data_IF_297391261699
#
_entry.id   IF_297391261699
#
_cell.length_a   1.000
_cell.length_b   1.000
_cell.length_c   1.000
_cell.angle_alpha   90.00
_cell.angle_beta   90.00
_cell.angle_gamma   90.00
#
_symmetry.space_group_name_H-M   'P 1'
#
loop_
_entity.id
_entity.type
_entity.pdbx_description
1 polymer ?
#
# COMPACT_ATOMS: atom_id res chain seq x y z
N UNK A 1 -12.98 14.62 15.10
CA UNK A 1 -11.84 15.45 15.33
C UNK A 1 -11.78 16.31 14.97
N UNK A 2 -12.26 17.66 14.97
CA UNK A 2 -12.18 19.03 13.93
C UNK A 2 -10.49 19.47 14.54
N UNK A 3 -9.52 19.15 14.13
CA UNK A 3 -7.63 19.57 14.27
C UNK A 3 -8.13 21.48 13.48
N UNK A 4 -8.22 22.53 14.06
CA UNK A 4 -8.20 23.64 13.58
C UNK A 4 -6.71 24.32 13.95
N UNK A 5 -6.03 23.96 13.20
CA UNK A 5 -4.70 24.51 13.06
C UNK A 5 -4.64 25.59 12.60
N UNK A 6 -4.27 27.03 12.82
CA UNK A 6 -4.45 28.18 12.28
C UNK A 6 -2.69 27.98 11.39
N UNK A 7 -2.70 27.41 10.58
CA UNK A 7 -1.05 27.89 9.69
C UNK A 7 -1.22 29.02 8.89
N UNK A 8 -0.56 29.86 10.16
CA UNK A 8 -0.40 31.07 9.26
C UNK A 8 -1.07 32.51 9.39
N UNK A 9 -2.40 32.37 10.19
CA UNK A 9 -3.42 32.80 10.30
C UNK A 9 -4.75 32.46 9.29
N UNK A 10 -4.33 31.28 9.29
CA UNK A 10 -5.91 30.59 8.18
C UNK A 10 -6.49 29.36 8.60
N UNK A 11 -7.77 29.55 8.44
CA UNK A 11 -8.27 28.07 9.23
C UNK A 11 -8.12 27.23 8.54
N UNK A 12 -7.74 26.49 9.05
CA UNK A 12 -7.58 24.81 8.08
C UNK A 12 -8.75 23.97 9.21
N UNK A 13 -9.49 23.12 8.15
CA UNK A 13 -10.37 21.74 8.62
C UNK A 13 -9.91 21.05 7.70
N UNK A 14 -9.88 19.85 7.97
CA UNK A 14 -10.00 18.42 7.30
C UNK A 14 -11.52 18.46 7.01
N UNK A 15 -11.39 18.42 5.53
CA UNK A 15 -12.33 18.25 4.44
C UNK A 15 -13.16 17.42 4.72
N UNK A 16 -14.68 17.15 4.26
CA UNK A 16 -15.24 15.73 4.23
C UNK A 16 -14.91 14.21 3.36
N UNK A 17 -13.42 14.29 2.44
CA UNK A 17 -13.04 13.74 2.18
C UNK A 17 -12.03 13.15 2.62
N UNK A 18 -11.57 13.92 3.53
CA UNK A 18 -10.57 13.25 4.92
C UNK A 18 -10.48 13.13 5.37
N UNK A 19 -11.39 12.01 5.51
CA UNK A 19 -11.82 10.61 6.57
C UNK A 19 -11.21 9.89 5.63
N UNK A 20 -10.84 9.68 4.03
CA UNK A 20 -10.93 8.43 3.69
C UNK A 20 -9.60 8.64 3.18
N UNK A 21 -8.88 9.31 2.83
CA UNK A 21 -7.49 9.73 2.29
C UNK A 21 -6.33 10.47 3.49
N UNK A 22 -5.45 10.21 4.47
CA UNK A 22 -4.97 11.08 4.52
C UNK A 22 -4.22 12.00 4.35
N UNK A 23 -4.07 13.18 4.78
CA UNK A 23 -3.27 14.43 3.69
C UNK A 23 -3.98 15.70 3.33
N UNK A 24 -4.76 15.26 3.17
CA UNK A 24 -6.50 16.63 2.62
C UNK A 24 -6.63 17.51 3.37
N UNK A 25 -6.66 18.98 3.48
CA UNK A 25 -6.90 19.99 3.77
C UNK A 25 -7.48 20.74 2.97
N UNK A 26 -9.27 21.44 4.29
CA UNK A 26 -9.52 22.51 3.02
C UNK A 26 -9.26 23.65 4.05
N UNK A 27 -8.46 25.08 3.49
CA UNK A 27 -7.85 26.21 3.85
C UNK A 27 -9.47 27.17 3.61
N UNK A 28 -9.90 27.60 4.54
CA UNK A 28 -10.62 28.64 4.47
C UNK A 28 -10.26 29.86 4.24
N UNK A 29 -9.64 30.48 3.45
CA UNK A 29 -9.32 31.82 3.78
C UNK A 29 -10.36 32.94 2.60
N UNK A 30 -10.92 33.91 3.44
CA UNK A 30 -12.14 35.04 2.98
C UNK A 30 -12.87 34.33 1.79
N UNK A 31 -13.72 33.51 1.65
CA UNK A 31 -14.46 33.09 0.82
C UNK A 31 -13.97 32.79 -0.48
N UNK A 32 -13.70 31.67 -1.12
CA UNK A 32 -14.18 30.13 -0.95
C UNK A 32 -13.36 29.10 -0.29
N UNK A 33 -14.02 28.40 -0.27
CA UNK A 33 -12.98 26.89 0.26
C UNK A 33 -11.93 26.82 -0.72
N UNK A 34 -11.18 26.49 -0.21
CA UNK A 34 -9.49 26.18 -1.28
C UNK A 34 -9.63 24.89 -0.73
N UNK A 35 -8.82 23.77 -1.83
CA UNK A 35 -8.02 22.52 -1.33
C UNK A 35 -7.13 22.68 -1.22
N UNK A 36 -6.08 22.00 -0.61
CA UNK A 36 -4.69 21.57 -0.69
C UNK A 36 -4.58 20.16 -0.47
N UNK A 37 -3.79 19.09 -1.00
CA UNK A 37 -3.79 18.03 -0.83
C UNK A 37 -1.72 17.53 -1.06
N UNK A 38 -1.34 16.28 -0.46
CA UNK A 38 -0.27 17.00 0.09
C UNK A 38 -0.20 15.01 0.34
N UNK A 39 1.23 14.37 0.26
CA UNK A 39 1.34 13.06 0.08
C UNK A 39 0.63 12.40 -0.86
N UNK A 40 0.36 12.89 -1.73
CA UNK A 40 -0.16 12.33 -2.83
C UNK A 40 0.45 11.00 -3.62
N UNK A 41 0.29 10.10 -3.78
CA UNK A 41 1.26 9.12 -4.75
C UNK A 41 0.87 9.24 -6.41
N UNK A 42 1.87 9.59 -6.60
CA UNK A 42 2.37 9.85 -8.18
C UNK A 42 1.16 8.80 -8.98
N UNK A 43 1.06 7.75 -8.84
CA UNK A 43 0.21 6.58 -9.70
C UNK A 43 -1.40 6.72 -9.23
N UNK A 44 -2.01 7.38 -8.01
CA UNK A 44 -2.71 7.45 -7.89
C UNK A 44 -3.75 8.77 -8.34
N UNK A 45 -2.53 9.81 -7.86
CA UNK A 45 -3.13 11.48 -8.50
C UNK A 45 -3.05 11.58 -9.88
N UNK A 46 -2.30 11.17 -10.41
CA UNK A 46 -2.18 11.99 -12.36
C UNK A 46 -3.02 11.30 -13.00
N UNK A 47 -3.49 10.23 -12.93
CA UNK A 47 -4.61 9.95 -13.72
C UNK A 47 -5.81 10.72 -13.35
N UNK A 48 -6.38 10.86 -12.32
CA UNK A 48 -7.50 11.52 -11.90
C UNK A 48 -7.48 12.99 -11.95
N UNK A 49 -6.51 13.62 -11.61
CA UNK A 49 -5.82 15.26 -11.40
C UNK A 49 -6.14 15.62 -13.41
N UNK A 50 -5.49 15.19 -14.15
CA UNK A 50 -5.68 15.26 -15.87
C UNK A 50 -7.49 14.82 -15.93
N UNK A 51 -8.22 13.92 -15.63
CA UNK A 51 -9.61 14.11 -15.91
C UNK A 51 -10.11 15.33 -15.42
N UNK A 52 -9.96 15.93 -13.91
CA UNK A 52 -10.27 16.38 -13.12
C UNK A 52 -10.60 18.46 -14.14
N UNK A 53 -8.96 18.26 -13.99
CA UNK A 53 -8.50 19.66 -14.60
C UNK A 53 -8.88 20.15 -15.98
N UNK A 54 -9.37 18.78 -16.46
CA UNK A 54 -10.14 18.76 -18.02
C UNK A 54 -11.43 19.38 -17.86
N UNK A 55 -12.21 18.48 -17.19
CA UNK A 55 -13.46 18.65 -16.87
C UNK A 55 -14.07 20.12 -16.07
N UNK A 56 -13.41 20.93 -14.99
CA UNK A 56 -12.83 21.70 -14.08
C UNK A 56 -11.40 22.75 -14.54
N UNK A 57 -11.35 23.28 -15.78
CA UNK A 57 -10.73 23.92 -16.27
C UNK A 57 -10.20 25.49 -15.37
N UNK A 58 -11.53 25.93 -14.13
CA UNK A 58 -11.32 26.77 -13.40
C UNK A 58 -11.26 26.55 -12.24
N UNK A 59 -10.66 25.60 -12.13
CA UNK A 59 -10.96 24.92 -10.67
C UNK A 59 -9.43 23.60 -10.65
N UNK A 60 -8.58 24.12 -11.60
CA UNK A 60 -7.71 23.23 -12.34
C UNK A 60 -6.62 23.04 -11.21
N UNK A 61 -6.14 21.67 -10.06
CA UNK A 61 -5.03 21.95 -9.59
C UNK A 61 -3.63 22.17 -10.26
N UNK A 62 -3.21 22.84 -9.21
CA UNK A 62 -1.89 23.28 -9.89
C UNK A 62 -0.83 22.24 -8.95
N UNK A 63 0.05 21.43 -9.85
CA UNK A 63 0.92 20.48 -9.16
C UNK A 63 2.30 21.40 -8.59
N UNK A 64 2.28 21.62 -7.63
CA UNK A 64 3.16 22.67 -6.66
C UNK A 64 4.53 22.40 -6.53
N UNK A 65 4.30 20.75 -5.80
CA UNK A 65 5.74 20.07 -6.00
C UNK A 65 5.98 18.75 -5.65
N UNK A 66 7.27 17.88 -6.52
CA UNK A 66 7.27 17.19 -5.87
C UNK A 66 7.92 17.03 -4.45
N UNK A 67 7.63 16.09 -3.31
CA UNK A 67 7.97 16.05 -1.83
C UNK A 67 9.94 15.81 -2.41
N UNK A 68 10.86 15.83 -1.37
CA UNK A 68 11.95 15.39 -1.53
C UNK A 68 12.02 13.68 -0.74
N UNK A 69 11.02 13.46 -0.40
CA UNK A 69 10.87 12.29 -0.07
C UNK A 69 10.32 11.29 -1.07
N UNK A 70 10.17 10.14 -1.30
CA UNK A 70 9.64 8.97 -1.94
C UNK A 70 8.44 8.17 -0.74
N UNK A 71 7.60 7.97 -1.92
CA UNK A 71 7.04 6.83 -1.10
C UNK A 71 6.94 5.48 -1.39
N UNK A 72 6.90 4.46 -0.68
CA UNK A 72 7.32 3.31 -1.38
C UNK A 72 5.97 1.73 -0.37
N UNK A 73 5.44 1.21 -0.99
CA UNK A 73 4.21 -0.08 -0.50
C UNK A 73 4.85 -1.02 -1.05
N UNK A 74 4.11 -1.88 -0.87
CA UNK A 74 4.69 -3.18 -0.72
C UNK A 74 4.12 -4.74 0.48
N UNK A 75 4.85 -5.81 0.52
CA UNK A 75 5.08 -6.21 1.49
C UNK A 75 6.09 -6.44 2.43
N UNK A 76 5.75 -6.45 3.84
CA UNK A 76 6.25 -5.95 4.83
C UNK A 76 6.32 -7.19 5.90
N UNK A 77 7.89 -7.42 6.57
CA UNK A 77 8.41 -8.17 7.61
C UNK A 77 8.64 -7.65 8.34
N UNK A 78 8.85 -8.04 9.80
CA UNK A 78 8.88 -7.73 11.27
C UNK A 78 10.43 -8.38 11.75
N UNK A 79 11.39 -7.84 12.24
CA UNK A 79 12.75 -7.82 12.68
C UNK A 79 12.42 -9.11 13.42
N UNK A 80 11.63 -9.47 14.25
CA UNK A 80 11.43 -11.33 14.84
C UNK A 80 11.64 -12.05 14.00
N UNK A 81 10.91 -11.97 13.26
CA UNK A 81 10.97 -13.21 11.76
C UNK A 81 11.86 -13.26 10.91
N UNK A 82 12.67 -12.15 10.78
CA UNK A 82 13.81 -12.09 9.67
C UNK A 82 15.07 -12.74 10.57
N UNK A 83 15.47 -12.53 11.48
CA UNK A 83 16.52 -13.00 12.17
C UNK A 83 16.23 -14.75 12.78
N UNK A 84 15.12 -14.95 12.82
CA UNK A 84 15.19 -16.58 12.79
C UNK A 84 15.20 -16.95 11.69
N UNK A 85 14.72 -16.51 10.86
CA UNK A 85 15.24 -17.23 8.95
C UNK A 85 16.27 -17.42 9.22
N UNK A 86 16.48 -16.20 8.98
CA UNK A 86 18.44 -15.92 8.83
C UNK A 86 19.09 -17.40 9.11
N UNK A 87 18.52 -17.21 10.41
CA UNK A 87 19.97 -17.78 11.63
C UNK A 87 19.61 -19.44 11.07
N UNK A 88 18.15 -19.84 10.46
CA UNK A 88 17.85 -21.41 10.43
C UNK A 88 18.32 -21.53 8.82
N UNK A 89 18.00 -20.49 8.05
CA UNK A 89 18.26 -20.80 6.52
C UNK A 89 19.47 -20.34 5.61
N UNK A 90 19.96 -19.58 6.75
CA UNK A 90 21.30 -18.78 5.94
C UNK A 90 20.69 -17.93 4.80
N UNK A 91 19.17 -17.74 4.35
CA UNK A 91 18.43 -17.08 3.67
C UNK A 91 17.71 -15.66 4.24
N UNK A 92 17.51 -14.58 3.17
CA UNK A 92 17.06 -13.14 3.69
C UNK A 92 15.64 -13.37 3.17
N UNK A 93 14.74 -13.38 3.99
CA UNK A 93 13.00 -13.04 3.68
C UNK A 93 12.88 -11.76 2.90
N UNK A 94 13.78 -10.76 3.21
CA UNK A 94 13.60 -9.78 2.28
C UNK A 94 13.51 -9.82 0.97
N UNK A 95 14.47 -11.11 0.34
CA UNK A 95 14.26 -10.77 -1.00
C UNK A 95 13.37 -11.91 -1.65
N UNK A 96 12.42 -11.93 -2.40
CA UNK A 96 11.56 -12.36 -3.12
C UNK A 96 12.20 -14.10 -3.20
N UNK A 97 12.98 -14.28 -3.76
CA UNK A 97 13.56 -15.36 -4.33
C UNK A 97 13.73 -16.32 -3.53
N UNK A 98 13.87 -16.10 -2.03
CA UNK A 98 14.21 -17.05 -0.65
C UNK A 98 13.06 -17.70 -0.67
N UNK A 99 11.68 -16.70 -0.98
CA UNK A 99 10.45 -16.93 -0.79
C UNK A 99 9.97 -18.10 -1.37
N UNK A 100 10.71 -18.69 -2.67
CA UNK A 100 10.06 -20.08 -3.40
C UNK A 100 10.08 -20.96 -2.81
N UNK A 101 8.75 -21.72 -2.76
CA UNK A 101 8.51 -22.59 -2.02
C UNK A 101 9.49 -23.89 -2.79
N UNK A 102 9.99 -24.10 -3.84
CA UNK A 102 10.59 -25.36 -4.38
C UNK A 102 12.26 -24.97 -3.76
N UNK A 103 12.38 -23.82 -3.16
CA UNK A 103 13.69 -23.99 -2.51
C UNK A 103 13.67 -24.22 -1.11
N UNK A 104 12.41 -24.13 -0.37
CA UNK A 104 12.30 -24.63 1.24
C UNK A 104 10.97 -24.44 1.43
N UNK A 105 11.20 -25.18 2.79
CA UNK A 105 9.87 -24.67 3.63
C UNK A 105 9.91 -23.98 4.85
N UNK A 106 9.33 -22.37 4.43
CA UNK A 106 9.40 -21.61 5.34
C UNK A 106 8.21 -21.51 6.44
N UNK A 107 7.31 -22.40 6.19
CA UNK A 107 5.63 -22.31 7.37
C UNK A 107 6.49 -22.43 8.62
N UNK A 108 7.60 -22.67 9.09
CA UNK A 108 7.92 -22.90 10.51
C UNK A 108 8.08 -21.79 10.85
N UNK A 109 8.46 -20.93 10.65
CA UNK A 109 8.68 -19.32 10.58
C UNK A 109 7.65 -18.26 11.10
N UNK A 110 6.31 -18.89 10.41
CA UNK A 110 5.19 -18.01 10.21
C UNK A 110 4.25 -18.47 11.31
N UNK A 111 3.32 -17.51 11.28
CA UNK A 111 2.10 -18.21 12.53
C UNK A 111 1.51 -18.80 11.31
N UNK A 112 0.59 -19.83 12.12
CA UNK A 112 -0.78 -20.52 11.17
C UNK A 112 -1.89 -19.37 11.02
N UNK A 113 -2.47 -19.54 10.16
CA UNK A 113 -3.44 -18.44 9.28
C UNK A 113 -4.89 -19.31 10.28
N UNK A 114 -4.81 -20.29 10.96
CA UNK A 114 -5.53 -20.83 12.33
C UNK A 114 -5.38 -20.21 13.33
N UNK A 115 -4.30 -19.48 13.47
CA UNK A 115 -4.14 -18.93 14.66
C UNK A 115 -4.70 -17.44 14.96
N UNK A 116 -4.81 -16.75 13.55
CA UNK A 116 -5.95 -15.43 13.49
C UNK A 116 -7.29 -15.32 12.94
N UNK A 117 -7.88 -14.60 13.90
CA UNK A 117 -9.24 -15.09 14.09
C UNK A 117 -10.03 -14.79 12.92
N UNK A 118 -10.96 -15.64 12.67
CA UNK A 118 -11.73 -15.51 11.61
C UNK A 118 -12.63 -14.64 11.19
N UNK A 119 -13.12 -13.50 12.55
CA UNK A 119 -13.98 -12.59 13.09
C UNK A 119 -13.06 -11.30 12.88
N UNK A 120 -11.34 -11.78 12.55
CA UNK A 120 -10.76 -10.57 12.41
C UNK A 120 -10.80 -9.94 11.12
N UNK A 121 -11.14 -11.08 9.93
CA UNK A 121 -11.37 -11.28 8.71
C UNK A 121 -12.16 -10.59 7.43
N UNK A 122 -12.10 -9.97 6.99
CA UNK A 122 -13.60 -9.99 5.99
C UNK A 122 -13.45 -10.92 4.76
N UNK A 123 -14.44 -10.99 4.09
CA UNK A 123 -14.70 -11.64 3.03
C UNK A 123 -14.00 -11.90 2.12
N UNK A 124 -13.27 -12.48 1.26
CA UNK A 124 -12.51 -13.00 0.67
C UNK A 124 -13.05 -12.71 -0.78
N UNK A 125 -15.24 -12.67 -0.69
CA UNK A 125 -15.36 -12.33 -2.28
C UNK A 125 -16.12 -11.36 -2.14
N UNK A 126 -15.47 -10.53 -1.20
CA UNK A 126 -16.26 -9.14 -1.68
C UNK A 126 -16.19 -8.46 -3.37
N UNK A 127 -17.03 -7.47 -3.31
CA UNK A 127 -17.47 -7.06 -4.54
C UNK A 127 -15.94 -6.02 -5.64
N UNK A 128 -15.40 -6.01 -4.71
CA UNK A 128 -13.80 -5.49 -5.29
C UNK A 128 -13.25 -6.41 -5.27
N UNK A 129 -13.17 -7.34 -4.89
CA UNK A 129 -11.97 -8.69 -5.41
C UNK A 129 -12.70 -9.39 -6.12
N UNK A 130 -13.87 -9.70 -6.39
CA UNK A 130 -14.40 -10.15 -7.74
C UNK A 130 -14.22 -9.72 -8.95
N UNK A 131 -14.13 -8.66 -8.87
CA UNK A 131 -14.27 -7.29 -10.18
C UNK A 131 -12.29 -8.17 -10.76
N UNK A 132 -11.71 -8.17 -9.97
CA UNK A 132 -9.85 -8.60 -10.02
C UNK A 132 -10.11 -9.86 -10.83
N UNK A 133 -10.87 -10.85 -10.72
CA UNK A 133 -10.98 -12.21 -10.93
C UNK A 133 -10.53 -12.08 -12.86
N UNK A 134 -11.00 -11.39 -13.78
CA UNK A 134 -10.74 -11.58 -14.74
C UNK A 134 -8.86 -11.52 -15.38
N UNK A 135 -8.59 -9.79 -14.54
CA UNK A 135 -7.02 -9.70 -14.91
C UNK A 135 -6.07 -10.72 -14.16
N UNK A 136 -6.17 -11.26 -13.04
CA UNK A 136 -5.83 -12.36 -12.26
C UNK A 136 -5.39 -13.52 -13.39
N UNK A 137 -6.83 -13.99 -13.40
CA UNK A 137 -6.67 -15.30 -14.70
C UNK A 137 -6.23 -14.91 -16.77
N UNK A 138 -6.37 -13.90 -16.35
CA UNK A 138 -5.76 -13.62 -17.89
C UNK A 138 -3.45 -13.61 -17.61
N UNK A 139 -3.45 -13.05 -16.79
CA UNK A 139 -2.28 -13.14 -16.55
C UNK A 139 -1.50 -14.55 -16.10
N UNK A 140 -1.96 -14.83 -15.15
CA UNK A 140 -1.67 -16.02 -14.19
C UNK A 140 -2.49 -17.61 -15.13
N UNK A 141 -3.68 -17.74 -15.63
CA UNK A 141 -4.27 -19.06 -16.03
C UNK A 141 -4.26 -19.54 -15.12
N UNK A 142 -4.44 -19.11 -13.70
CA UNK A 142 -4.72 -20.18 -12.57
C UNK A 142 -6.27 -19.95 -12.72
N UNK A 143 -7.03 -20.89 -13.31
CA UNK A 143 -8.06 -21.13 -12.77
C UNK A 143 -8.88 -22.01 -11.98
N UNK A 144 -7.30 -22.64 -11.30
CA UNK A 144 -7.76 -23.49 -10.08
C UNK A 144 -8.09 -22.08 -8.75
N UNK A 145 -7.56 -21.37 -8.71
CA UNK A 145 -7.98 -20.23 -7.79
C UNK A 145 -9.56 -20.02 -7.63
N UNK A 146 -10.78 -20.21 -8.48
CA UNK A 146 -11.75 -19.70 -9.02
C UNK A 146 -12.70 -20.82 -8.95
N UNK A 147 -13.92 -20.50 -8.66
CA UNK A 147 -15.33 -21.39 -8.73
C UNK A 147 -16.42 -20.63 -9.57
N UNK A 148 -17.55 -21.24 -9.41
CA UNK A 148 -18.51 -20.96 -10.16
C UNK A 148 -19.72 -21.21 -8.97
N UNK A 149 -20.28 -20.04 -8.19
CA UNK A 149 -21.42 -19.96 -7.93
C UNK A 149 -22.77 -19.26 -7.87
N UNK A 150 -24.01 -19.82 -8.68
CA UNK A 150 -25.00 -19.25 -9.20
C UNK A 150 -24.85 -18.74 -10.29
N UNK A 151 -23.69 -19.11 -10.97
CA UNK A 151 -23.68 -18.44 -12.39
C UNK A 151 -22.52 -17.09 -12.31
N UNK A 152 -22.27 -16.70 -10.74
CA UNK A 152 -21.16 -16.13 -10.44
C UNK A 152 -19.68 -16.71 -10.21
N UNK A 153 -18.49 -15.79 -10.56
CA UNK A 153 -17.38 -16.59 -10.40
C UNK A 153 -16.41 -15.86 -9.50
N UNK A 154 -16.35 -16.77 -8.73
CA UNK A 154 -15.53 -16.54 -7.31
C UNK A 154 -14.49 -16.80 -7.17
N UNK A 155 -13.62 -16.24 -6.32
CA UNK A 155 -12.29 -17.18 -5.31
C UNK A 155 -13.02 -17.94 -4.84
N UNK A 156 -12.03 -19.61 -4.69
CA UNK A 156 -12.00 -20.40 -3.55
C UNK A 156 -10.94 -19.86 -2.81
N UNK A 157 -11.68 -19.90 -1.54
CA UNK A 157 -10.91 -19.35 -0.41
C UNK A 157 -11.26 -20.27 0.94
N UNK A 158 -10.19 -20.28 1.37
CA UNK A 158 -9.82 -21.22 2.50
C UNK A 158 -10.51 -20.72 4.23
N UNK A 159 -10.88 -21.61 5.16
CA UNK A 159 -11.42 -21.31 6.50
C UNK A 159 -12.49 -20.34 6.27
N UNK A 160 -13.48 -20.84 6.49
CA UNK A 160 -15.00 -19.85 6.04
C UNK A 160 -14.53 -18.47 5.02
N UNK A 161 -14.22 -18.74 4.21
CA UNK A 161 -14.03 -17.89 2.92
C UNK A 161 -13.44 -16.68 3.55
N UNK A 162 -12.13 -16.76 4.46
CA UNK A 162 -11.40 -15.80 4.12
C UNK A 162 -9.86 -15.55 3.89
N UNK A 163 -9.46 -16.71 3.39
CA UNK A 163 -8.20 -16.55 2.93
C UNK A 163 -8.25 -17.52 1.69
N UNK A 164 -7.43 -16.40 0.84
CA UNK A 164 -7.17 -17.05 -0.45
C UNK A 164 -5.94 -17.74 -0.28
N UNK A 165 -5.60 -18.76 -1.04
CA UNK A 165 -4.23 -19.01 -0.93
C UNK A 165 -3.39 -19.61 -2.31
N UNK A 166 -2.47 -19.22 -2.21
CA UNK A 166 -1.59 -19.52 -3.43
C UNK A 166 -0.99 -20.96 -3.98
N UNK A 167 -1.23 -20.76 -5.32
CA UNK A 167 -1.12 -22.43 -5.98
C UNK A 167 -0.50 -23.04 -5.14
N UNK A 168 0.81 -22.71 -4.76
CA UNK A 168 2.37 -23.57 -4.50
C UNK A 168 1.92 -23.94 -3.04
N UNK A 169 0.98 -23.93 -2.15
CA UNK A 169 0.67 -24.04 -1.00
C UNK A 169 -1.32 -24.62 -0.73
N UNK A 170 -2.02 -24.60 -1.68
CA UNK A 170 -3.56 -24.81 -2.06
C UNK A 170 -3.48 -26.24 -1.72
N UNK A 171 -2.57 -27.32 -1.62
CA UNK A 171 -2.84 -28.90 -1.72
C UNK A 171 -2.86 -28.80 -0.01
N UNK A 172 -1.60 -28.01 0.58
CA UNK A 172 -1.51 -28.38 2.00
C UNK A 172 -1.48 -26.48 2.60
N UNK A 173 -2.73 -26.42 2.93
CA UNK A 173 -2.80 -25.15 3.39
C UNK A 173 -1.69 -24.29 4.92
N UNK A 174 -1.47 -25.34 5.19
CA UNK A 174 -1.19 -24.79 6.49
C UNK A 174 0.63 -24.89 6.39
N UNK A 175 1.03 -24.98 4.94
CA UNK A 175 2.65 -24.46 4.56
C UNK A 175 2.49 -23.27 3.87
N UNK A 176 1.25 -22.69 3.82
CA UNK A 176 0.71 -21.27 3.65
C UNK A 176 1.54 -20.21 4.40
N UNK A 177 2.63 -19.34 4.44
CA UNK A 177 2.88 -17.72 5.27
C UNK A 177 1.82 -17.16 4.91
N UNK A 178 0.96 -16.80 6.12
CA UNK A 178 -0.03 -15.89 6.04
C UNK A 178 -0.07 -14.17 5.77
N UNK A 179 -0.20 -13.53 4.93
CA UNK A 179 -0.07 -12.36 4.48
C UNK A 179 -1.27 -11.62 4.56
N UNK A 180 -1.20 -10.55 5.43
CA UNK A 180 -2.53 -9.60 5.69
C UNK A 180 -2.40 -8.27 5.01
N UNK A 181 -3.59 -7.85 4.31
CA UNK A 181 -3.73 -6.72 4.28
C UNK A 181 -4.98 -5.69 5.02
N UNK A 182 -5.49 -4.50 4.34
CA UNK A 182 -6.31 -3.89 4.89
C UNK A 182 -7.18 -3.19 3.59
N UNK A 183 -8.35 -3.16 3.69
CA UNK A 183 -8.95 -2.73 2.37
C UNK A 183 -8.67 -3.07 1.19
N UNK A 184 -8.50 -4.51 1.11
CA UNK A 184 -8.03 -4.78 -0.41
C UNK A 184 -6.29 -4.53 -0.56
N UNK A 185 -5.71 -4.23 0.10
CA UNK A 185 -4.59 -2.78 -0.84
C UNK A 185 -3.59 -4.05 -1.20
N UNK A 186 -2.69 -3.79 -2.57
CA UNK A 186 -2.03 -5.15 -3.30
C UNK A 186 -2.16 -6.70 -2.99
N UNK A 187 -3.85 -6.09 -3.02
CA UNK A 187 -4.04 -8.10 -3.35
C UNK A 187 -4.31 -8.35 -4.43
N UNK A 188 -4.74 -8.00 -5.83
CA UNK A 188 -4.23 -8.58 -6.97
C UNK A 188 -2.67 -8.46 -7.36
N UNK A 189 -1.82 -7.24 -7.23
CA UNK A 189 -0.29 -7.44 -7.91
C UNK A 189 -0.02 -8.45 -7.02
N UNK A 190 0.05 -8.60 -5.81
CA UNK A 190 0.40 -9.55 -4.40
C UNK A 190 0.20 -11.15 -4.59
N UNK A 191 -1.36 -11.33 -5.26
CA UNK A 191 -1.64 -12.99 -5.99
C UNK A 191 -0.83 -13.44 -7.40
N UNK A 192 -0.82 -12.75 -8.00
CA UNK A 192 -0.03 -12.20 -9.14
C UNK A 192 1.42 -12.86 -8.97
N UNK A 193 2.23 -12.11 -8.07
CA UNK A 193 3.65 -12.39 -7.67
C UNK A 193 3.84 -13.80 -7.13
N UNK A 194 2.60 -13.72 -6.10
CA UNK A 194 2.46 -15.71 -5.51
C UNK A 194 2.58 -16.60 -6.59
N UNK A 195 2.12 -16.10 -7.41
CA UNK A 195 1.50 -17.30 -8.54
C UNK A 195 2.70 -17.66 -9.46
N UNK A 196 3.24 -16.34 -9.79
CA UNK A 196 4.09 -15.92 -10.30
C UNK A 196 6.11 -16.49 -10.10
N UNK A 197 6.48 -16.27 -9.13
CA UNK A 197 7.59 -16.92 -8.10
C UNK A 197 7.51 -17.68 -7.10
N UNK A 198 6.26 -18.61 -7.23
CA UNK A 198 5.86 -19.87 -6.36
C UNK A 198 6.03 -19.86 -4.95
N UNK A 199 5.60 -18.12 -4.35
CA UNK A 199 5.31 -17.99 -3.18
C UNK A 199 4.20 -18.04 -2.60
N UNK A 200 4.69 -19.43 -1.32
CA UNK A 200 3.31 -20.03 -0.83
C UNK A 200 2.92 -18.86 0.32
N UNK A 201 1.58 -17.75 -0.05
CA UNK A 201 1.21 -17.13 0.45
C UNK A 201 -0.32 -17.90 0.80
N UNK A 202 -0.46 -17.71 2.03
CA UNK A 202 -2.38 -17.24 2.28
C UNK A 202 -2.95 -15.64 2.80
N UNK A 203 -3.30 -15.38 1.89
CA UNK A 203 -3.79 -13.91 2.16
C UNK A 203 -5.15 -13.45 2.52
N UNK A 204 -4.59 -12.79 3.43
CA UNK A 204 -6.54 -12.69 3.95
C UNK A 204 -6.44 -10.81 4.35
N UNK A 205 -7.71 -10.07 4.33
CA UNK A 205 -7.82 -8.77 4.72
C UNK A 205 -8.62 -8.96 5.80
N UNK A 206 -8.23 -7.68 6.65
CA UNK A 206 -8.52 -7.94 7.98
C UNK A 206 -9.59 -6.67 7.93
N UNK A 207 -10.77 -7.35 8.76
CA UNK A 207 -12.09 -5.90 8.58
C UNK A 207 -11.77 -4.93 9.38
N UNK A 208 -10.86 -4.71 10.25
CA UNK A 208 -10.72 -3.21 10.86
C UNK A 208 -9.14 -2.67 11.19
N UNK A 209 -9.44 -1.65 11.13
CA UNK A 209 -8.28 -0.75 11.30
C UNK A 209 -7.36 -1.19 12.48
N UNK A 210 -7.79 -1.56 13.52
CA UNK A 210 -7.36 -2.43 14.64
C UNK A 210 -6.62 -3.36 14.67
N UNK A 211 -7.00 -4.15 13.97
CA UNK A 211 -6.87 -5.84 13.38
C UNK A 211 -5.70 -5.45 12.69
N UNK A 212 -5.47 -4.70 11.56
CA UNK A 212 -4.53 -4.35 10.57
C UNK A 212 -3.19 -3.88 11.51
N UNK A 213 -3.25 -2.96 12.56
CA UNK A 213 -2.03 -2.82 12.88
C UNK A 213 -1.37 -3.71 13.93
N UNK A 214 -2.41 -4.43 14.61
CA UNK A 214 -2.34 -4.98 16.11
C UNK A 214 -1.32 -7.07 15.38
N UNK A 215 -2.08 -7.39 14.46
CA UNK A 215 -2.24 -8.70 13.53
C UNK A 215 -0.38 -8.42 13.51
N UNK A 216 0.33 -7.91 12.65
CA UNK A 216 1.90 -7.78 12.69
C UNK A 216 2.51 -7.94 13.77
N UNK A 217 1.93 -6.99 15.04
CA UNK A 217 2.82 -6.93 16.18
C UNK A 217 2.26 -8.16 17.26
N UNK A 218 1.27 -9.11 16.78
CA UNK A 218 1.27 -10.30 17.71
C UNK A 218 1.57 -11.49 17.21
N UNK A 219 1.68 -12.06 15.83
CA UNK A 219 1.60 -12.94 14.99
C UNK A 219 3.32 -12.51 13.82
N UNK A 220 3.50 -13.57 13.11
CA UNK A 220 4.64 -13.93 12.29
C UNK A 220 3.94 -13.55 11.28
N UNK A 221 3.55 -12.45 10.24
CA UNK A 221 2.97 -12.94 9.18
C UNK A 221 3.29 -11.74 7.97
N UNK A 222 3.33 -12.21 6.76
CA UNK A 222 3.22 -10.32 5.90
C UNK A 222 2.87 -9.63 6.80
N UNK A 223 2.39 -8.30 6.27
CA UNK A 223 1.75 -7.22 5.86
C UNK A 223 1.65 -6.33 4.74
N UNK A 224 0.82 -6.44 4.08
CA UNK A 224 0.73 -4.67 3.15
C UNK A 224 1.43 -3.61 4.24
N UNK A 225 2.24 -2.55 3.52
CA UNK A 225 2.15 -1.68 4.43
C UNK A 225 3.18 -0.37 3.23
N UNK A 226 3.05 0.63 3.77
CA UNK A 226 3.28 2.05 2.73
C UNK A 226 4.59 2.98 3.99
N UNK A 227 5.57 3.44 3.02
CA UNK A 227 6.34 4.80 3.61
C UNK A 227 6.05 5.94 2.82
N UNK A 228 5.57 6.77 3.67
CA UNK A 228 6.83 7.25 5.18
C UNK A 228 4.98 7.00 5.95
N UNK A 229 5.27 6.15 6.81
CA UNK A 229 4.07 5.84 8.01
C UNK A 229 4.94 5.47 9.16
N UNK A 230 4.47 6.42 10.53
CA UNK A 230 5.80 5.98 11.37
C UNK A 230 4.74 4.50 12.40
N UNK A 231 4.14 3.81 12.04
CA UNK A 231 2.73 2.93 12.67
C UNK A 231 3.89 1.76 13.35
N UNK A 232 4.62 1.49 12.48
CA UNK A 232 5.74 0.26 12.66
C UNK A 232 7.42 0.65 12.45
N UNK A 233 7.46 2.08 12.55
CA UNK A 233 9.07 2.23 12.69
C UNK A 233 9.72 2.09 13.91
N UNK A 234 8.85 2.00 15.08
CA UNK A 234 9.90 1.69 16.28
C UNK A 234 9.89 -0.35 15.78
N UNK A 235 9.23 -1.03 15.66
CA UNK A 235 9.11 -1.81 15.27
C UNK A 235 10.09 -2.96 13.85
N UNK A 236 10.66 -1.75 13.44
CA UNK A 236 11.66 -2.23 12.58
C UNK A 236 11.28 -3.16 11.08
N UNK A 237 9.70 -2.77 10.66
CA UNK A 237 9.27 -3.65 9.75
C UNK A 237 10.18 -3.39 8.37
N UNK A 238 11.07 -4.19 7.88
CA UNK A 238 11.19 -4.09 6.58
C UNK A 238 10.45 -4.86 5.18
N UNK A 239 10.53 -4.26 4.24
CA UNK A 239 10.03 -3.97 2.81
C UNK A 239 10.95 -5.77 2.37
N UNK A 240 9.59 -6.39 1.93
CA UNK A 240 10.22 -7.74 0.60
C UNK A 240 10.44 -7.18 -0.59
N UNK A 241 12.03 -7.01 -1.23
CA UNK A 241 12.24 -6.54 -2.75
C UNK A 241 11.98 -7.66 -3.46
N UNK A 242 10.95 -6.93 -4.19
CA UNK A 242 10.82 -7.49 -5.66
C UNK A 242 11.32 -6.81 -6.85
N UNK A 243 11.46 -7.56 -7.77
CA UNK A 243 11.73 -6.57 -9.18
C UNK A 243 11.39 -5.25 -9.34
N UNK A 244 12.05 -4.21 -9.29
CA UNK A 244 11.52 -2.72 -10.12
C UNK A 244 10.25 -3.35 -11.28
N UNK A 245 9.49 -2.14 -11.19
CA UNK A 245 8.44 -2.02 -12.37
C UNK A 245 8.87 -2.15 -13.68
N UNK A 246 8.69 -2.49 -14.55
CA UNK A 246 9.04 -2.68 -16.33
C UNK A 246 7.41 -2.63 -16.83
N UNK A 247 7.71 -1.73 -17.61
CA UNK A 247 6.04 -1.51 -18.18
C UNK A 247 6.27 -2.37 -19.61
N UNK A 248 7.00 -3.12 -19.87
CA UNK A 248 6.99 -4.10 -20.84
C UNK A 248 6.84 -5.38 -19.87
N UNK A 249 6.68 -5.78 -18.72
CA UNK A 249 6.35 -7.09 -18.16
C UNK A 249 4.76 -7.17 -17.86
N UNK A 250 4.09 -7.97 -18.53
CA UNK A 250 2.33 -8.34 -17.86
C UNK A 250 2.22 -8.93 -16.99
N UNK A 251 3.00 -9.01 -15.88
CA UNK A 251 2.81 -9.42 -14.64
C UNK A 251 2.45 -7.81 -13.94
N UNK A 252 1.44 -7.75 -13.18
CA UNK A 252 2.14 -6.71 -12.14
C UNK A 252 2.70 -6.94 -10.74
N UNK A 253 4.38 -7.94 -11.08
CA UNK A 253 5.44 -7.82 -10.61
C UNK A 253 5.89 -7.10 -9.76
N UNK A 254 5.47 -5.86 -10.00
CA UNK A 254 6.55 -4.42 -9.42
C UNK A 254 5.42 -4.45 -7.96
N UNK A 255 6.89 -3.30 -6.88
CA UNK A 255 6.14 -3.10 -5.56
C UNK A 255 6.18 -1.50 -6.61
N UNK A 256 5.21 -0.47 -5.84
CA UNK A 256 5.40 0.64 -6.03
C UNK A 256 6.98 1.33 -5.21
N UNK A 257 7.94 0.91 -5.60
CA UNK A 257 9.32 1.51 -5.08
C UNK A 257 9.60 3.13 -5.99
N UNK A 258 10.00 3.89 -4.94
CA UNK A 258 10.34 5.34 -5.55
C UNK A 258 9.26 6.46 -5.85
N UNK A 259 8.18 6.12 -5.65
CA UNK A 259 6.94 6.61 -5.86
C UNK A 259 6.93 8.52 -5.69
N UNK A 260 6.84 8.81 -6.30
CA UNK A 260 7.09 10.44 -6.54
C UNK A 260 6.21 10.61 -5.53
N UNK A 261 5.92 11.48 -4.74
CA UNK A 261 5.14 12.07 -4.00
C UNK A 261 4.92 13.72 -4.21
N UNK A 262 3.34 13.86 -4.21
CA UNK A 262 3.06 15.10 -4.78
C UNK A 262 2.10 16.09 -3.93
N UNK A 263 2.33 17.28 -3.49
CA UNK A 263 1.26 18.10 -3.07
C UNK A 263 0.34 19.14 -3.98
N UNK A 264 -1.08 19.29 -4.29
CA UNK A 264 -1.53 19.44 -4.92
C UNK A 264 -2.50 20.64 -4.45
N UNK A 265 -2.50 22.11 -4.75
CA UNK A 265 -4.13 22.48 -4.48
C UNK A 265 -4.47 23.47 -5.76
N UNK A 266 -5.47 24.27 -5.27
CA UNK A 266 -6.39 24.84 -6.28
C UNK A 266 -5.31 26.21 -6.91
N UNK A 267 -5.60 26.19 -8.00
CA UNK A 267 -4.73 27.11 -8.69
C UNK A 267 -5.30 28.61 -7.84
N UNK A 268 -6.52 28.66 -7.36
CA UNK A 268 -6.69 30.04 -6.61
C UNK A 268 -5.73 30.43 -5.43
N UNK A 269 -5.60 29.00 -4.71
CA UNK A 269 -4.28 29.38 -3.90
C UNK A 269 -3.17 31.11 -3.99
N UNK A 270 -3.10 30.62 -4.94
CA UNK A 270 -2.19 31.87 -4.85
C UNK A 270 -2.27 33.22 -5.20
N UNK A 271 -3.76 33.49 -5.43
CA UNK A 271 -4.70 35.07 -5.23
C UNK A 271 -4.89 35.09 -3.47
N UNK A 272 -5.50 34.31 -2.86
CA UNK A 272 -6.09 34.79 -1.87
C UNK A 272 -5.40 34.29 -0.16
N UNK A 273 -4.03 32.88 -0.94
CA UNK A 273 -3.22 32.73 0.60
C UNK A 273 -1.24 32.46 -0.02
N UNK A 274 -0.96 33.75 -0.78
CA UNK A 274 0.51 33.73 -1.47
C UNK A 274 1.13 32.83 -0.51
N UNK A 275 1.16 33.64 0.59
CA UNK A 275 2.04 33.08 1.97
C UNK A 275 1.72 31.52 1.80
N UNK A 276 0.67 31.24 1.75
CA UNK A 276 0.50 29.14 2.11
C UNK A 276 1.26 29.01 0.90
N UNK A 277 0.87 28.96 -0.38
CA UNK A 277 1.50 29.01 -1.48
C UNK A 277 2.66 29.03 -1.15
N UNK A 278 3.60 30.10 -1.04
CA UNK A 278 5.15 29.89 -0.79
C UNK A 278 5.72 28.92 -0.50
N UNK A 279 4.67 28.57 1.63
CA UNK A 279 5.32 27.99 1.96
C UNK A 279 5.16 26.24 1.16
N UNK A 280 4.02 26.32 0.50
CA UNK A 280 3.85 24.81 -0.29
C UNK A 280 4.86 24.51 -1.33
N UNK A 281 5.32 25.87 -1.63
CA UNK A 281 6.77 25.46 -2.75
C UNK A 281 7.65 25.48 -2.39
N UNK A 282 7.67 25.89 -1.08
CA UNK A 282 9.47 26.57 -0.71
C UNK A 282 9.55 25.62 0.45
N UNK A 283 8.85 24.84 1.42
CA UNK A 283 9.16 24.58 2.71
C UNK A 283 10.42 22.93 2.55
N UNK A 284 11.20 22.62 1.36
CA UNK A 284 12.27 21.95 1.85
C UNK A 284 13.34 22.42 1.15
N UNK A 285 14.77 22.90 2.00
CA UNK A 285 15.90 23.61 1.29
C UNK A 285 16.59 22.56 0.70
N UNK A 286 16.35 23.20 -0.59
CA UNK A 286 17.82 22.47 -1.61
C UNK A 286 18.98 22.46 -0.43
N UNK A 287 19.40 20.83 -0.11
CA UNK A 287 20.25 20.50 0.49
C UNK A 287 21.27 21.22 -0.08
N UNK A 288 22.27 21.98 0.43
CA UNK A 288 23.06 23.24 0.22
C UNK A 288 24.17 22.13 0.58
N UNK A 289 24.86 21.77 -0.53
CA UNK A 289 26.06 21.11 -1.13
C UNK A 289 27.08 21.13 -0.40
N UNK A 290 27.54 20.95 1.00
CA UNK A 290 28.56 21.25 1.81
C UNK A 290 29.52 21.50 0.85
N UNK A 291 30.42 22.47 0.68
CA UNK A 291 31.33 22.58 0.19
C UNK A 291 32.58 21.93 1.43
N UNK A 292 33.17 20.39 0.81
CA UNK A 292 34.34 19.96 1.11
C UNK A 292 35.76 20.88 2.03
N UNK A 293 35.52 21.23 3.17
CA UNK A 293 36.24 22.24 3.67
C UNK A 293 37.89 21.42 3.81
N UNK A 294 38.27 21.53 2.25
CA UNK A 294 40.21 20.86 2.63
C UNK A 294 40.48 21.92 3.05
N UNK A 295 41.69 21.55 4.59
CA UNK A 295 42.65 22.17 4.92
C UNK A 295 43.29 20.73 5.51
#
# INVERSE_FOLDING_TARGET
MILIKEILGYHTFQGPTSGLISGTYNIAANNPDIHVATELWDYLIVPHQEAFDRANPDKAMDRFKTMQYVGTDGMYVFPAMYAQYYAGTGRSIEYYKDLNASWGDYSSFFSRMEDISVSDLADCNSARLLGQIPNYLAVTGDTDAVHMVDGVQKWKCYNQDRWWLAPTCRSTPNTCAPYTTYSQWAYEPLRQKAGAFDIPLAMGDLATWGAYVSTPKTYNVFTYWWYPDATFKADGAIKTIFPPYRADEVILTSDASDVKMYSTADVQLGNVAPKVLFLLTEQLPVSANHPANVS
#
